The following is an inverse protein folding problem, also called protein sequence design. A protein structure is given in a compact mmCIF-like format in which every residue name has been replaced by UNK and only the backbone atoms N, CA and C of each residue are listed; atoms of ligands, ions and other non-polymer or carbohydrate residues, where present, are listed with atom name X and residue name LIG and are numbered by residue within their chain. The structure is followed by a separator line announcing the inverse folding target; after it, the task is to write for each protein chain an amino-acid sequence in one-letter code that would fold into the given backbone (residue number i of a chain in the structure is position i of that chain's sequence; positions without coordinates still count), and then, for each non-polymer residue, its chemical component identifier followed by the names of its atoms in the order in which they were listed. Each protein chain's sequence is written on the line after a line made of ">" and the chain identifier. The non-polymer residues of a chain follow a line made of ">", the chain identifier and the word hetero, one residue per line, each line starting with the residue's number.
data_IF_698507160598
#
_entry.id   IF_698507160598
#
_cell.length_a   1.000
_cell.length_b   1.000
_cell.length_c   1.000
_cell.angle_alpha   90.00
_cell.angle_beta   90.00
_cell.angle_gamma   90.00
#
_symmetry.space_group_name_H-M   'P 1'
#
loop_
_entity.id
_entity.type
_entity.pdbx_description
1 polymer ?
#
# COMPACT_ATOMS: atom_id res chain seq x y z
N UNK A 1 16.02 -1.03 12.50
CA UNK A 1 15.39 0.63 12.37
C UNK A 1 15.81 1.04 10.64
N UNK A 2 17.09 0.83 10.77
CA UNK A 2 17.53 1.31 9.33
C UNK A 2 16.58 1.00 8.19
N UNK A 3 16.21 -1.03 8.34
CA UNK A 3 15.38 -1.14 7.44
C UNK A 3 14.19 -0.82 7.21
N UNK A 4 13.34 -0.42 8.65
CA UNK A 4 12.22 -0.49 8.49
C UNK A 4 12.13 0.94 7.14
N UNK A 5 13.08 2.37 7.65
CA UNK A 5 13.13 3.77 6.80
C UNK A 5 13.18 3.18 5.81
N UNK A 6 14.40 2.03 5.32
CA UNK A 6 14.57 1.50 3.88
C UNK A 6 13.20 1.33 3.20
N UNK A 7 12.76 0.23 3.94
CA UNK A 7 11.41 -0.28 3.20
C UNK A 7 10.20 0.85 3.27
N UNK A 8 10.09 2.08 3.93
CA UNK A 8 9.18 3.09 4.12
C UNK A 8 9.91 4.25 2.86
N UNK A 9 11.34 4.15 2.42
CA UNK A 9 11.63 4.81 1.07
C UNK A 9 11.29 4.58 0.08
N UNK A 10 10.88 3.01 0.28
CA UNK A 10 10.72 1.99 -0.91
C UNK A 10 9.19 2.24 -1.21
N UNK A 11 8.64 2.60 -0.66
CA UNK A 11 6.96 2.83 -0.66
C UNK A 11 6.96 4.05 -1.84
N UNK A 12 7.63 5.24 -0.83
CA UNK A 12 7.48 6.91 -1.56
C UNK A 12 8.32 6.21 -2.87
N UNK A 13 9.26 5.72 -3.08
CA UNK A 13 10.29 5.55 -4.82
C UNK A 13 8.99 5.03 -5.75
N UNK A 14 8.75 4.04 -5.11
CA UNK A 14 7.38 3.24 -6.05
C UNK A 14 6.89 3.69 -6.48
N UNK A 15 5.87 4.81 -5.56
CA UNK A 15 4.87 6.37 -5.93
C UNK A 15 5.12 7.10 -6.50
N UNK A 16 7.01 7.51 -6.40
CA UNK A 16 7.70 8.58 -7.71
C UNK A 16 7.80 7.93 -8.86
N UNK A 17 7.79 6.63 -9.30
CA UNK A 17 8.15 5.90 -10.38
C UNK A 17 6.76 6.07 -11.61
N UNK A 18 5.84 5.83 -10.36
CA UNK A 18 4.72 5.99 -11.40
C UNK A 18 4.36 7.40 -11.49
N UNK A 19 4.78 8.64 -10.84
CA UNK A 19 4.72 9.98 -10.87
C UNK A 19 5.63 10.64 -11.99
N UNK A 20 6.66 10.28 -12.53
CA UNK A 20 7.46 9.96 -13.14
C UNK A 20 6.85 9.88 -14.71
N UNK A 21 6.07 8.28 -14.82
CA UNK A 21 5.16 7.54 -16.05
C UNK A 21 4.38 8.68 -16.25
N UNK A 22 3.73 9.54 -15.18
CA UNK A 22 2.37 10.21 -15.66
C UNK A 22 2.68 11.69 -16.13
N UNK A 23 3.91 11.84 -15.79
CA UNK A 23 4.78 13.05 -16.71
C UNK A 23 5.33 12.94 -18.08
N UNK A 24 4.84 11.58 -18.46
CA UNK A 24 5.54 11.52 -19.51
C UNK A 24 7.15 11.27 -19.45
N UNK A 25 7.99 11.54 -18.42
CA UNK A 25 9.55 11.49 -18.55
C UNK A 25 9.81 9.97 -17.91
N UNK A 26 8.96 8.94 -18.20
CA UNK A 26 9.35 7.39 -18.97
C UNK A 26 8.84 6.55 -19.53
N UNK A 27 9.40 5.54 -20.23
CA UNK A 27 8.69 4.57 -21.07
C UNK A 27 7.78 3.56 -20.31
N UNK A 28 6.82 2.54 -20.78
CA UNK A 28 6.23 1.48 -20.07
C UNK A 28 7.02 0.42 -19.53
N UNK A 29 8.29 -0.15 -20.34
CA UNK A 29 8.89 -0.90 -20.38
C UNK A 29 10.08 -0.29 -19.11
N UNK A 30 10.42 0.52 -19.17
CA UNK A 30 11.26 0.78 -18.07
C UNK A 30 10.93 1.09 -16.64
N UNK A 31 9.52 1.70 -16.58
CA UNK A 31 8.71 1.56 -15.32
C UNK A 31 8.21 0.42 -14.63
N UNK A 32 7.89 -0.34 -15.50
CA UNK A 32 7.76 -1.92 -15.40
C UNK A 32 9.10 -2.74 -15.23
N UNK A 33 10.22 -2.68 -16.08
CA UNK A 33 11.19 -3.15 -15.03
C UNK A 33 11.99 -2.97 -13.98
N UNK A 34 11.81 -1.60 -13.72
CA UNK A 34 12.25 -1.37 -12.38
C UNK A 34 11.49 -1.38 -11.56
N UNK A 35 9.95 -1.80 -11.38
CA UNK A 35 8.85 -1.81 -10.09
C UNK A 35 9.23 -3.58 -10.55
N UNK A 36 9.14 -4.49 -11.71
CA UNK A 36 9.70 -5.74 -11.29
C UNK A 36 11.14 -5.98 -9.87
N UNK A 37 12.01 -4.91 -10.73
CA UNK A 37 13.36 -5.05 -10.10
C UNK A 37 13.66 -5.15 -8.39
N UNK A 38 12.14 -4.05 -8.22
CA UNK A 38 12.02 -3.19 -6.66
C UNK A 38 11.26 -4.59 -6.08
N UNK A 39 10.31 -5.26 -6.74
CA UNK A 39 9.06 -6.82 -5.97
C UNK A 39 10.11 -7.56 -5.99
N UNK A 40 11.15 -7.78 -6.93
CA UNK A 40 12.37 -9.08 -6.68
C UNK A 40 13.18 -8.73 -5.68
N UNK A 41 14.05 -7.47 -5.24
CA UNK A 41 14.31 -7.09 -4.07
C UNK A 41 13.68 -7.40 -2.79
N UNK A 42 12.90 -7.08 -3.06
CA UNK A 42 12.05 -7.08 -1.68
C UNK A 42 11.97 -8.40 -1.32
N UNK A 43 11.19 -8.98 -2.17
CA UNK A 43 10.74 -10.79 -2.07
C UNK A 43 11.98 -11.23 -1.57
N UNK A 44 13.54 -11.07 -2.07
CA UNK A 44 14.73 -12.03 -1.73
C UNK A 44 14.90 -11.04 -0.45
N UNK A 45 15.08 -9.56 0.17
CA UNK A 45 15.00 -9.72 1.46
C UNK A 45 13.83 -10.10 2.43
N UNK A 46 12.36 -10.22 1.89
CA UNK A 46 11.86 -10.98 2.68
C UNK A 46 11.84 -12.38 2.76
N UNK A 47 12.58 -13.14 2.33
CA UNK A 47 12.71 -14.27 2.20
C UNK A 47 13.99 -14.48 2.93
N UNK A 48 14.76 -14.03 2.63
CA UNK A 48 16.51 -13.88 3.81
C UNK A 48 16.05 -14.18 5.08
N UNK A 49 14.90 -12.98 5.18
CA UNK A 49 14.35 -12.24 6.75
C UNK A 49 13.26 -13.89 7.45
N UNK A 50 12.62 -14.00 6.30
CA UNK A 50 11.49 -15.30 6.90
C UNK A 50 12.23 -16.72 7.45
N UNK A 51 13.43 -17.16 6.64
CA UNK A 51 14.31 -18.35 7.11
C UNK A 51 14.40 -18.45 8.24
N UNK A 52 14.52 -16.68 8.94
CA UNK A 52 14.83 -16.48 10.42
C UNK A 52 13.47 -16.44 11.38
N UNK A 53 12.36 -15.96 10.42
CA UNK A 53 11.55 -15.96 11.40
C UNK A 53 10.02 -16.71 11.02
N UNK A 54 9.86 -17.95 11.09
CA UNK A 54 9.40 -18.69 10.53
C UNK A 54 8.42 -19.22 12.38
N UNK A 55 7.69 -18.39 12.61
CA UNK A 55 6.37 -18.46 13.22
C UNK A 55 5.46 -19.15 12.46
N UNK A 56 4.86 -20.49 12.65
CA UNK A 56 4.14 -21.56 11.91
C UNK A 56 2.40 -20.92 12.01
N UNK A 57 2.52 -20.24 10.89
CA UNK A 57 1.00 -19.62 10.49
C UNK A 57 0.64 -20.04 9.03
N UNK A 58 -0.01 -21.33 9.26
CA UNK A 58 -0.68 -21.95 8.44
C UNK A 58 -1.06 -21.01 6.96
N UNK A 59 -0.67 -21.61 6.06
CA UNK A 59 -1.48 -20.69 4.62
C UNK A 59 -2.78 -20.52 4.91
N UNK A 60 -3.62 -21.99 5.21
CA UNK A 60 -5.15 -21.56 5.57
C UNK A 60 -5.46 -20.26 6.14
N UNK A 61 -4.60 -20.35 7.59
CA UNK A 61 -5.30 -19.48 8.06
C UNK A 61 -5.14 -17.81 7.41
N UNK A 62 -3.67 -17.58 6.65
CA UNK A 62 -3.69 -16.47 6.07
C UNK A 62 -4.40 -16.56 5.16
N UNK A 63 -5.21 -16.93 4.40
CA UNK A 63 -6.23 -17.47 3.37
C UNK A 63 -7.89 -16.68 4.37
N UNK A 64 -8.34 -17.17 5.48
CA UNK A 64 -8.96 -17.06 6.20
C UNK A 64 -9.08 -15.25 6.91
N UNK A 65 -7.68 -15.03 6.78
CA UNK A 65 -8.07 -13.74 6.89
C UNK A 65 -8.30 -12.54 6.08
N UNK A 66 -7.39 -13.14 5.13
CA UNK A 66 -7.44 -12.51 3.62
C UNK A 66 -9.20 -12.13 3.17
N UNK A 67 -9.83 -13.42 3.08
CA UNK A 67 -11.11 -13.29 2.83
C UNK A 67 -12.13 -13.00 3.95
N UNK A 68 -11.62 -12.93 5.47
CA UNK A 68 -12.57 -11.67 5.96
C UNK A 68 -11.99 -10.25 6.08
N UNK A 69 -11.15 -9.72 5.70
CA UNK A 69 -10.15 -8.37 5.07
C UNK A 69 -11.35 -8.35 3.98
N UNK A 70 -11.53 -8.85 2.61
CA UNK A 70 -11.91 -8.75 2.07
C UNK A 70 -13.34 -8.39 2.26
N UNK A 71 -14.26 -9.18 2.55
CA UNK A 71 -15.66 -9.23 2.99
C UNK A 71 -15.85 -7.66 4.08
N UNK A 72 -14.78 -7.41 5.00
CA UNK A 72 -15.10 -6.18 5.71
C UNK A 72 -15.07 -4.69 4.66
N UNK A 73 -13.44 -5.03 3.79
CA UNK A 73 -13.85 -4.11 3.25
C UNK A 73 -14.82 -3.32 1.40
N UNK A 74 -15.61 -4.96 1.47
CA UNK A 74 -16.70 -4.86 0.48
C UNK A 74 -17.55 -4.12 1.20
N UNK A 75 -18.09 -4.93 2.61
CA UNK A 75 -18.71 -3.93 3.42
C UNK A 75 -18.62 -2.35 3.54
N UNK A 76 -17.33 -2.11 3.98
CA UNK A 76 -17.00 -0.66 4.10
C UNK A 76 -17.61 0.28 3.12
N UNK A 77 -17.02 0.00 1.62
CA UNK A 77 -17.20 0.58 0.26
C UNK A 77 -18.80 0.41 -0.41
N UNK A 78 -19.44 -0.22 -0.05
CA UNK A 78 -21.22 -0.31 -0.15
C UNK A 78 -21.62 0.46 1.15
N UNK A 79 -21.02 0.76 2.25
CA UNK A 79 -21.69 1.70 3.83
C UNK A 79 -21.45 2.78 2.81
N UNK A 80 -20.07 3.37 2.64
CA UNK A 80 -19.85 4.54 1.87
C UNK A 80 -20.37 5.04 0.71
N UNK A 81 -20.61 3.95 -0.15
CA UNK A 81 -21.32 4.45 -1.22
C UNK A 81 -23.02 4.69 -1.03
N UNK A 82 -23.49 4.24 0.25
CA UNK A 82 -24.85 4.23 0.81
C UNK A 82 -24.52 5.96 1.11
N UNK A 83 -24.09 6.27 2.00
CA UNK A 83 -23.48 7.74 2.79
C UNK A 83 -23.51 8.84 1.81
N UNK A 84 -22.78 8.19 0.88
CA UNK A 84 -22.10 9.43 -0.04
C UNK A 84 -22.42 8.90 -1.45
N UNK A 85 -23.62 9.18 -1.70
CA UNK A 85 -23.54 9.05 -3.48
C UNK A 85 -22.92 9.66 -4.23
N UNK A 86 -22.87 10.74 -4.04
CA UNK A 86 -22.26 12.03 -4.82
C UNK A 86 -20.57 11.48 -4.76
N UNK A 87 -20.02 11.35 -5.93
CA UNK A 87 -18.90 11.13 -6.29
C UNK A 87 -18.01 12.20 -6.21
N UNK A 88 -17.34 12.51 -5.11
CA UNK A 88 -16.30 13.29 -5.34
C UNK A 88 -15.51 13.82 -6.06
N UNK A 89 -14.84 14.99 -6.66
CA UNK A 89 -14.14 15.49 -7.50
C UNK A 89 -12.55 14.66 -7.21
N UNK A 90 -12.14 14.76 -6.03
CA UNK A 90 -11.07 13.61 -6.05
C UNK A 90 -11.32 12.35 -6.61
N UNK A 91 -12.06 11.59 -6.10
CA UNK A 91 -12.83 10.08 -6.49
C UNK A 91 -12.52 10.27 -8.01
N UNK A 92 -13.35 11.58 -8.90
CA UNK A 92 -13.74 11.39 -10.02
C UNK A 92 -12.22 11.49 -10.63
N UNK A 93 -11.15 12.16 -10.55
CA UNK A 93 -10.16 12.60 -10.98
C UNK A 93 -9.00 11.04 -10.36
N UNK A 94 -9.45 10.62 -9.58
CA UNK A 94 -8.45 8.99 -8.92
C UNK A 94 -9.28 8.27 -9.84
N UNK A 95 -10.12 7.96 -10.92
CA UNK A 95 -10.63 7.05 -12.21
C UNK A 95 -10.48 7.43 -13.21
N UNK A 96 -10.24 9.13 -13.65
CA UNK A 96 -9.62 9.71 -14.89
C UNK A 96 -8.05 8.85 -14.87
N UNK A 97 -7.21 9.66 -14.01
CA UNK A 97 -5.77 8.81 -13.54
C UNK A 97 -5.44 7.58 -13.83
N UNK A 98 -6.95 6.40 -13.19
CA UNK A 98 -6.79 5.15 -13.38
C UNK A 98 -6.93 4.90 -14.33
N UNK A 99 -7.45 5.49 -15.76
CA UNK A 99 -7.78 4.73 -17.09
C UNK A 99 -6.71 5.32 -17.76
N UNK A 100 -6.10 6.66 -17.57
CA UNK A 100 -5.21 6.71 -18.25
C UNK A 100 -3.75 5.77 -18.01
N UNK A 101 -3.46 5.08 -16.45
CA UNK A 101 -2.72 3.90 -16.60
C UNK A 101 -3.15 2.66 -17.18
N UNK A 102 -1.95 1.95 -18.09
CA UNK A 102 -1.97 0.79 -18.01
C UNK A 102 -2.52 -0.03 -16.99
N UNK A 103 -3.17 -0.52 -17.23
CA UNK A 103 -3.80 -1.83 -16.10
C UNK A 103 -2.40 -2.44 -15.43
N UNK A 104 -1.89 -2.94 -16.20
CA UNK A 104 -0.65 -3.70 -15.78
C UNK A 104 0.49 -3.12 -15.01
N UNK A 105 0.61 -2.07 -14.99
CA UNK A 105 1.38 -1.06 -14.39
C UNK A 105 0.62 -0.77 -13.02
N UNK A 106 -0.27 -0.11 -12.82
CA UNK A 106 -1.57 -0.19 -11.72
C UNK A 106 -1.45 -1.56 -10.94
N UNK A 107 -1.57 -2.51 -11.39
CA UNK A 107 -1.51 -3.76 -10.86
C UNK A 107 -0.12 -4.38 -10.18
N UNK A 108 0.91 -3.51 -10.98
CA UNK A 108 1.72 -3.80 -10.24
C UNK A 108 2.83 -2.85 -9.58
N UNK A 109 2.46 -1.71 -9.54
CA UNK A 109 2.19 -0.77 -8.64
C UNK A 109 1.35 -1.38 -7.29
N UNK A 110 0.58 -1.94 -6.91
CA UNK A 110 -0.74 -2.21 -5.97
C UNK A 110 -0.12 -3.48 -5.07
N UNK A 111 0.49 -4.44 -6.05
CA UNK A 111 1.53 -5.26 -5.40
C UNK A 111 2.57 -4.89 -4.77
N UNK A 112 3.79 -4.20 -5.48
CA UNK A 112 4.72 -3.53 -4.77
C UNK A 112 4.32 -2.94 -3.71
N UNK A 113 3.06 -1.87 -3.67
CA UNK A 113 2.85 -1.23 -2.48
C UNK A 113 2.39 -1.82 -1.17
N UNK A 114 1.39 -3.02 -1.70
CA UNK A 114 0.98 -3.88 -0.51
C UNK A 114 1.89 -4.71 -0.05
N UNK A 115 3.10 -5.25 -0.89
CA UNK A 115 4.19 -6.21 -0.29
C UNK A 115 5.03 -5.39 0.73
N UNK A 116 5.38 -4.01 0.25
CA UNK A 116 6.33 -3.23 1.20
C UNK A 116 5.58 -2.44 2.27
N UNK A 117 4.36 -2.55 2.07
CA UNK A 117 3.62 -2.25 3.47
C UNK A 117 3.23 -2.61 4.47
N UNK A 118 3.10 -4.57 4.09
CA UNK A 118 2.65 -5.30 4.86
C UNK A 118 3.92 -5.64 5.41
N UNK A 119 5.17 -5.58 4.79
CA UNK A 119 6.33 -5.50 5.53
C UNK A 119 6.91 -4.38 6.81
N UNK A 120 6.73 -3.28 6.29
CA UNK A 120 7.01 -2.21 7.06
C UNK A 120 5.92 -2.66 8.41
N UNK A 121 4.70 -2.75 8.16
CA UNK A 121 3.64 -2.36 9.25
C UNK A 121 3.82 -4.17 10.22
N UNK A 122 4.79 -5.29 9.69
CA UNK A 122 4.89 -6.29 10.19
C UNK A 122 6.09 -5.75 11.30
N UNK A 123 6.86 -5.02 10.62
CA UNK A 123 7.77 -4.76 11.46
C UNK A 123 7.75 -3.72 12.36
N UNK A 124 6.99 -3.10 12.40
CA UNK A 124 6.46 -1.89 12.94
C UNK A 124 5.62 -2.15 14.06
N UNK A 125 4.68 -3.03 13.70
CA UNK A 125 3.42 -3.32 15.02
C UNK A 125 4.05 -4.79 15.69
N UNK A 126 5.21 -5.32 15.18
CA UNK A 126 5.52 -6.40 15.73
C UNK A 126 6.59 -6.30 16.52
N UNK A 127 7.62 -5.52 16.39
CA UNK A 127 8.80 -4.90 16.74
C UNK A 127 8.64 -3.88 17.67
N UNK A 128 7.90 -3.23 17.35
CA UNK A 128 8.33 -1.51 17.95
C UNK A 128 7.08 -0.99 18.53
N UNK A 129 6.19 -1.81 18.65
CA UNK A 129 4.45 -1.46 19.46
C UNK A 129 4.26 -2.61 20.51
N UNK A 130 4.78 -2.16 21.59
CA UNK A 130 4.29 -2.53 23.24
C UNK A 130 2.33 -2.09 23.34
N UNK A 131 1.74 -1.26 22.68
CA UNK A 131 0.62 -0.51 22.65
C UNK A 131 -0.15 -0.09 21.37
N UNK A 132 -1.01 -1.02 21.05
CA UNK A 132 -1.99 -0.75 19.59
C UNK A 132 -2.66 0.61 19.66
N UNK A 133 -3.35 1.05 20.71
CA UNK A 133 -3.80 2.66 20.70
C UNK A 133 -3.33 3.32 20.11
N UNK A 134 -2.02 3.86 19.93
CA UNK A 134 -1.18 4.51 19.78
C UNK A 134 -1.16 4.96 18.22
N UNK A 135 -1.06 3.62 17.94
CA UNK A 135 -1.28 3.65 16.04
C UNK A 135 -2.14 4.12 15.36
N UNK A 136 -3.42 3.55 16.02
CA UNK A 136 -4.89 4.16 15.85
C UNK A 136 -4.87 6.06 15.78
N UNK A 137 -4.19 6.06 16.83
CA UNK A 137 -4.55 7.78 17.03
C UNK A 137 -3.22 8.88 16.45
N UNK A 138 -2.40 8.31 15.92
CA UNK A 138 -1.55 8.74 15.17
C UNK A 138 -1.62 8.54 13.32
N UNK A 139 -2.33 7.43 12.77
CA UNK A 139 -2.94 7.33 11.71
C UNK A 139 -4.48 8.13 11.80
N UNK A 140 -4.94 8.16 12.46
CA UNK A 140 -6.07 9.33 12.67
C UNK A 140 -5.89 10.69 12.27
N UNK A 141 -4.55 11.06 13.42
CA UNK A 141 -4.62 12.38 13.41
C UNK A 141 -3.82 13.15 11.98
N UNK A 142 -3.39 12.10 11.26
CA UNK A 142 -2.39 12.61 9.89
C UNK A 142 -3.47 12.58 8.87
N UNK A 143 -4.54 11.89 9.17
CA UNK A 143 -5.65 11.86 8.05
C UNK A 143 -6.76 13.05 8.34
N UNK A 144 -6.58 13.55 9.17
CA UNK A 144 -7.75 15.03 9.75
C UNK A 144 -6.68 16.34 9.03
N UNK A 145 -5.71 16.21 9.38
CA UNK A 145 -5.20 17.48 8.68
C UNK A 145 -5.06 18.53 7.21
N UNK A 146 -5.71 17.77 6.15
CA UNK A 146 -6.01 17.98 4.85
C UNK A 146 -7.27 18.57 4.68
N UNK A 147 -8.21 18.30 5.88
CA UNK A 147 -9.57 18.82 5.80
C UNK A 147 -9.60 20.18 6.38
N UNK A 148 -8.93 20.90 6.50
CA UNK A 148 -8.76 22.09 7.12
C UNK A 148 -9.51 22.97 5.82
N UNK A 149 -10.60 23.83 5.74
CA UNK A 149 -10.85 24.29 4.47
C UNK A 149 -9.70 25.40 4.23
N UNK A 150 -9.06 26.12 3.80
CA UNK A 150 -8.46 27.39 3.70
C UNK A 150 -9.66 28.70 3.49
N UNK A 151 -9.59 29.37 4.39
CA UNK A 151 -10.79 30.16 3.92
C UNK A 151 -9.60 31.73 3.64
#
# INVERSE_FOLDING_TARGET
>A
MIRIVLFYLAIHFNGFLVSLYLQDYMLIEVLVLLQLVLLSVTCLEIARHKTVQAKNITLRNRLSWLLLGFECMLAFAAFNSFLFPVQTRNQAVLVEVGKQVPHIIFLLFLVNASVLEEVVYRQLLWEKLTYPLVQIVLTSFSLLYPMAPIS
#
